data_IF_240583327018
#
_entry.id   IF_240583327018
#
_cell.length_a   1.000
_cell.length_b   1.000
_cell.length_c   1.000
_cell.angle_alpha   90.00
_cell.angle_beta   90.00
_cell.angle_gamma   90.00
#
_symmetry.space_group_name_H-M   'P 1'
#
loop_
_entity.id
_entity.type
_entity.pdbx_description
1 polymer ?
#
# COMPACT_ATOMS: atom_id res chain seq x y z
N UNK A 1 -40.44 21.11 -8.24
CA UNK A 1 -39.45 19.83 -8.33
C UNK A 1 -37.95 21.07 -8.19
N UNK A 2 -36.61 20.97 -7.49
CA UNK A 2 -35.82 21.90 -8.35
C UNK A 2 -34.63 20.82 -8.65
N UNK A 3 -34.11 20.78 -10.03
CA UNK A 3 -33.27 20.40 -10.91
C UNK A 3 -31.95 21.27 -10.25
N UNK A 4 -30.79 20.27 -9.68
CA UNK A 4 -29.68 20.96 -9.38
C UNK A 4 -28.60 19.79 -10.51
N UNK A 5 -28.93 20.86 -11.54
CA UNK A 5 -27.92 20.26 -12.32
C UNK A 5 -26.27 20.73 -11.58
N UNK A 6 -25.35 20.25 -11.94
CA UNK A 6 -23.91 20.44 -11.46
C UNK A 6 -23.02 20.50 -12.98
N UNK A 7 -22.65 22.04 -13.10
CA UNK A 7 -22.08 22.50 -14.25
C UNK A 7 -20.37 22.14 -14.19
N UNK A 8 -19.80 20.85 -13.81
CA UNK A 8 -19.00 20.54 -13.82
C UNK A 8 -18.40 19.98 -14.54
N UNK A 9 -17.37 19.75 -15.57
CA UNK A 9 -16.52 18.78 -16.60
C UNK A 9 -16.55 17.70 -16.16
N UNK A 10 -17.33 16.95 -16.42
CA UNK A 10 -16.04 15.68 -15.98
C UNK A 10 -14.57 15.26 -15.98
N UNK A 11 -13.68 15.24 -15.14
CA UNK A 11 -12.28 15.11 -15.05
C UNK A 11 -12.21 13.46 -14.97
N UNK A 12 -12.46 13.11 -15.72
CA UNK A 12 -12.62 11.64 -15.94
C UNK A 12 -11.42 11.54 -17.16
N UNK A 13 -11.22 12.19 -17.78
CA UNK A 13 -9.98 11.92 -18.96
C UNK A 13 -8.99 13.42 -18.72
N UNK A 14 -8.72 13.72 -17.61
CA UNK A 14 -7.42 14.40 -17.89
C UNK A 14 -6.59 13.33 -17.55
N UNK A 15 -5.25 13.10 -18.20
CA UNK A 15 -4.84 12.16 -19.00
C UNK A 15 -4.02 11.54 -18.20
N UNK A 16 -4.26 10.05 -18.14
CA UNK A 16 -3.55 9.12 -17.43
C UNK A 16 -2.21 10.01 -16.90
N UNK A 17 -1.48 9.57 -16.02
CA UNK A 17 -0.50 9.99 -16.08
C UNK A 17 0.48 8.62 -16.35
N UNK A 18 1.15 8.79 -17.26
CA UNK A 18 1.72 8.28 -17.78
C UNK A 18 2.75 7.84 -17.36
N UNK A 19 2.93 6.21 -17.45
CA UNK A 19 4.31 5.41 -16.93
C UNK A 19 5.96 6.01 -17.26
N UNK A 20 5.98 7.18 -17.02
CA UNK A 20 7.26 7.88 -16.86
C UNK A 20 7.66 7.60 -15.54
N UNK A 21 8.74 6.64 -15.08
CA UNK A 21 9.84 6.57 -14.09
C UNK A 21 9.63 7.95 -13.37
N UNK A 22 8.74 8.84 -12.87
CA UNK A 22 9.24 9.50 -12.08
C UNK A 22 10.36 9.46 -10.89
N UNK A 23 11.51 10.55 -10.49
CA UNK A 23 12.52 10.10 -9.37
C UNK A 23 11.00 10.03 -7.95
N UNK A 24 10.14 10.51 -8.08
CA UNK A 24 8.76 10.37 -7.02
C UNK A 24 8.69 8.78 -6.65
N UNK A 25 8.65 8.28 -8.19
CA UNK A 25 8.08 6.80 -8.13
C UNK A 25 9.10 5.88 -7.45
N UNK A 26 10.20 6.39 -8.41
CA UNK A 26 11.61 4.75 -7.51
C UNK A 26 11.62 5.15 -5.72
N UNK A 27 11.77 6.63 -5.54
CA UNK A 27 12.03 7.23 -4.19
C UNK A 27 10.84 6.33 -3.02
N UNK A 28 9.75 6.12 -3.76
CA UNK A 28 8.58 5.59 -2.74
C UNK A 28 8.69 4.00 -2.38
N UNK A 29 9.46 3.67 -3.83
CA UNK A 29 9.40 1.91 -3.96
C UNK A 29 10.47 2.06 -3.38
N UNK A 30 11.89 2.58 -3.07
CA UNK A 30 12.71 2.33 -2.39
C UNK A 30 12.46 2.40 -0.52
N UNK A 31 11.57 3.30 -0.30
CA UNK A 31 11.31 3.70 1.35
C UNK A 31 10.50 2.37 1.74
N UNK A 32 9.89 1.41 0.68
CA UNK A 32 8.73 0.50 1.18
C UNK A 32 9.22 -0.44 0.86
N UNK A 33 10.67 -1.06 -0.13
CA UNK A 33 11.42 -2.00 0.00
C UNK A 33 12.51 -2.05 1.14
N UNK A 34 13.08 -1.12 1.45
CA UNK A 34 13.94 -0.89 2.72
C UNK A 34 12.83 -1.13 4.41
N UNK A 35 11.35 -0.67 4.23
CA UNK A 35 11.02 -1.25 5.10
C UNK A 35 9.26 -0.93 4.79
N UNK A 36 8.81 -2.41 4.23
CA UNK A 36 7.56 -2.44 4.66
C UNK A 36 6.45 -2.11 5.53
N UNK A 37 6.80 -1.96 6.40
CA UNK A 37 6.26 -1.38 8.00
C UNK A 37 5.93 -0.17 8.11
N UNK A 38 6.79 0.61 6.77
CA UNK A 38 6.30 2.05 6.95
C UNK A 38 4.53 2.53 6.38
N UNK A 39 4.10 3.44 7.52
CA UNK A 39 2.34 4.11 7.02
C UNK A 39 2.65 4.67 5.74
N UNK A 40 1.80 4.58 4.86
CA UNK A 40 1.59 5.39 4.22
C UNK A 40 1.58 7.12 4.12
N UNK A 41 1.02 7.58 5.29
CA UNK A 41 1.29 9.08 6.20
C UNK A 41 2.80 8.73 6.42
N UNK A 42 3.56 8.61 6.93
CA UNK A 42 5.31 9.06 7.16
C UNK A 42 5.69 8.75 5.45
N UNK A 43 5.36 7.88 4.51
CA UNK A 43 5.61 8.04 3.47
C UNK A 43 5.34 9.45 2.40
N UNK A 44 4.22 10.00 2.92
CA UNK A 44 3.45 11.24 2.76
C UNK A 44 4.35 12.39 3.01
N UNK A 45 4.84 12.31 4.15
CA UNK A 45 5.77 13.32 5.22
C UNK A 45 6.92 13.61 4.69
N UNK A 46 7.70 12.22 4.71
CA UNK A 46 9.06 11.81 4.00
C UNK A 46 9.47 12.33 2.61
N UNK A 47 8.90 11.61 1.34
CA UNK A 47 9.10 12.67 0.20
C UNK A 47 8.07 13.62 -0.37
N UNK A 48 7.54 14.50 0.77
CA UNK A 48 7.07 15.72 0.67
C UNK A 48 5.68 15.54 -0.68
N UNK A 49 5.34 14.32 -0.61
CA UNK A 49 4.18 13.75 -1.57
C UNK A 49 2.36 13.97 -1.37
N UNK A 50 2.07 14.40 -2.43
CA UNK A 50 0.32 14.15 -1.84
C UNK A 50 0.34 12.89 -1.97
N UNK A 51 -1.27 12.89 -0.61
CA UNK A 51 -1.39 11.01 -0.52
C UNK A 51 -2.18 10.63 -1.42
N UNK A 52 -2.71 11.33 -1.97
CA UNK A 52 -3.63 10.37 -3.54
C UNK A 52 -2.14 10.06 -4.60
N UNK A 53 -1.26 10.57 -4.49
CA UNK A 53 -0.15 10.21 -5.70
C UNK A 53 0.67 9.13 -5.01
N UNK A 54 0.93 8.84 -3.74
CA UNK A 54 1.76 7.73 -2.73
C UNK A 54 0.52 6.44 -3.30
N UNK A 55 -0.93 6.75 -2.48
CA UNK A 55 -1.88 5.28 -2.93
C UNK A 55 -1.72 5.36 -4.16
N UNK A 56 -1.71 6.01 -5.53
CA UNK A 56 -1.55 5.54 -6.53
C UNK A 56 -0.47 4.74 -7.45
N UNK A 57 0.86 5.04 -6.50
CA UNK A 57 2.02 4.55 -6.95
C UNK A 57 2.76 3.38 -6.32
N UNK A 58 1.59 3.20 -5.11
CA UNK A 58 1.79 1.87 -4.53
C UNK A 58 0.84 0.72 -4.60
N UNK A 59 -0.05 1.46 -5.37
CA UNK A 59 -1.14 0.42 -6.49
C UNK A 59 -0.83 -0.04 -7.64
N UNK A 60 -0.11 0.99 -8.01
CA UNK A 60 0.36 0.81 -9.72
C UNK A 60 1.96 -0.39 -9.18
N UNK A 61 2.44 -0.50 -8.20
CA UNK A 61 3.53 -1.24 -8.04
C UNK A 61 3.59 -2.23 -7.59
N UNK A 62 2.29 -2.69 -7.14
CA UNK A 62 1.26 -3.83 -6.36
C UNK A 62 1.83 -4.28 -5.06
N UNK A 63 2.46 -2.80 -4.67
CA UNK A 63 2.48 -2.58 -2.84
C UNK A 63 1.12 -2.78 -2.38
N UNK A 64 0.77 -4.01 -1.63
CA UNK A 64 -0.55 -3.79 -0.69
C UNK A 64 -0.60 -3.49 0.74
N UNK A 65 -0.94 -2.15 0.72
CA UNK A 65 -0.67 -2.06 2.30
C UNK A 65 -1.94 -2.60 3.10
N UNK A 66 -1.45 -3.95 3.59
CA UNK A 66 -1.56 -4.68 4.70
C UNK A 66 -1.40 -4.12 6.04
N UNK A 67 -1.96 -2.84 6.02
CA UNK A 67 -1.05 -1.85 6.71
C UNK A 67 -1.00 -2.09 8.24
N UNK A 68 -1.21 -3.45 8.65
CA UNK A 68 -1.10 -3.64 10.26
C UNK A 68 -0.96 -5.93 10.37
N UNK A 69 0.08 -6.07 9.91
CA UNK A 69 -0.06 -7.51 10.13
C UNK A 69 0.60 -7.67 11.82
N UNK A 70 -0.60 -7.31 12.33
CA UNK A 70 -0.48 -7.42 14.09
C UNK A 70 -0.64 -9.17 14.44
N UNK A 71 0.75 -9.20 14.94
CA UNK A 71 1.33 -10.48 15.49
C UNK A 71 0.44 -10.67 16.61
N UNK A 72 -0.86 -11.29 16.75
CA UNK A 72 -1.91 -11.27 17.99
C UNK A 72 -0.82 -12.44 19.14
N UNK A 73 -0.06 -13.14 18.70
CA UNK A 73 0.60 -14.22 19.20
C UNK A 73 1.41 -14.04 19.32
N UNK A 74 2.24 -14.60 20.76
CA UNK A 74 3.57 -14.14 20.72
C UNK A 74 4.36 -15.39 20.67
N UNK A 75 4.23 -16.08 19.49
CA UNK A 75 4.74 -16.80 18.66
C UNK A 75 6.13 -16.84 19.18
N UNK A 76 6.77 -18.29 19.88
CA UNK A 76 8.43 -18.27 20.01
C UNK A 76 8.46 -18.98 18.78
N UNK A 77 10.11 -19.19 18.51
CA UNK A 77 10.79 -19.82 17.60
C UNK A 77 10.12 -21.66 17.62
N UNK A 78 10.18 -22.07 18.17
CA UNK A 78 9.58 -23.85 19.19
C UNK A 78 8.34 -23.61 18.20
N UNK A 79 7.58 -22.56 18.01
CA UNK A 79 6.15 -22.84 17.94
C UNK A 79 6.10 -23.20 16.60
N UNK A 80 6.58 -23.34 15.54
CA UNK A 80 7.04 -23.15 14.09
C UNK A 80 6.82 -24.63 14.02
N UNK A 81 7.92 -25.22 14.77
CA UNK A 81 7.93 -26.90 14.19
C UNK A 81 7.13 -27.85 15.34
N UNK A 82 6.50 -27.04 16.51
CA UNK A 82 5.49 -27.95 16.94
C UNK A 82 4.24 -27.98 16.00
N UNK A 83 3.66 -26.90 15.69
CA UNK A 83 2.38 -26.03 14.30
C UNK A 83 2.66 -27.44 13.38
N UNK A 84 3.99 -27.33 12.71
CA UNK A 84 4.29 -28.21 11.28
C UNK A 84 3.84 -29.87 11.82
N UNK A 85 4.39 -30.16 12.82
CA UNK A 85 4.53 -31.53 12.90
C UNK A 85 3.23 -31.87 13.56
N UNK A 86 2.09 -31.06 14.20
CA UNK A 86 0.81 -31.07 14.51
C UNK A 86 0.00 -31.39 12.99
N UNK A 87 0.09 -29.94 12.44
CA UNK A 87 -0.69 -30.28 10.71
C UNK A 87 -0.19 -32.34 10.13
N UNK A 88 1.02 -32.11 10.29
CA UNK A 88 1.37 -33.26 9.65
C UNK A 88 0.76 -34.57 10.24
N UNK A 89 0.41 -34.61 11.51
CA UNK A 89 0.09 -35.94 12.34
C UNK A 89 -1.41 -35.77 12.28
N UNK A 90 -2.34 -34.62 11.51
CA UNK A 90 -3.60 -34.71 11.53
C UNK A 90 -3.69 -35.09 9.93
N UNK A 91 -2.79 -35.22 8.80
CA UNK A 91 -3.75 -35.90 7.54
C UNK A 91 -3.41 -37.64 7.68
#
# INVERSE_FOLDING_TARGET
MRETGNLTPSRQNAGRLGTKRTSALEEAVLEVDENPNISTRNLVHNLHMNSSLVHRILKQEKYHPYSYYTKVQALTRDDFPRRVNFCRWLQ
#
